data_IF_823808617733
#
_entry.id   IF_823808617733
#
_cell.length_a   1.000
_cell.length_b   1.000
_cell.length_c   1.000
_cell.angle_alpha   90.00
_cell.angle_beta   90.00
_cell.angle_gamma   90.00
#
_symmetry.space_group_name_H-M   'P 1'
#
loop_
_entity.id
_entity.type
_entity.pdbx_description
1 polymer ?
#
# COMPACT_ATOMS: atom_id res chain seq x y z
N UNK A 1 23.10 -25.33 17.88
CA UNK A 1 22.54 -24.41 18.92
C UNK A 1 21.26 -23.64 18.08
N UNK A 2 20.03 -24.09 18.52
CA UNK A 2 18.88 -24.14 17.82
C UNK A 2 18.40 -22.46 17.44
N UNK A 3 17.70 -22.50 16.36
CA UNK A 3 17.08 -21.51 15.65
C UNK A 3 16.42 -20.33 16.46
N UNK A 4 15.48 -20.88 17.73
CA UNK A 4 15.17 -19.93 18.57
C UNK A 4 16.40 -19.04 19.40
N UNK A 5 17.19 -19.55 19.77
CA UNK A 5 18.40 -18.81 20.82
C UNK A 5 18.67 -17.85 19.97
N UNK A 6 18.99 -18.58 18.34
CA UNK A 6 19.53 -17.58 17.29
C UNK A 6 19.30 -16.11 17.22
N UNK A 7 17.64 -16.01 17.17
CA UNK A 7 16.53 -15.40 16.46
C UNK A 7 16.57 -14.33 18.52
N UNK A 8 16.68 -14.99 19.19
CA UNK A 8 16.28 -14.33 20.85
C UNK A 8 17.59 -13.64 21.02
N UNK A 9 19.03 -13.90 20.29
CA UNK A 9 20.09 -13.65 20.64
C UNK A 9 20.45 -12.36 19.81
N UNK A 10 19.95 -12.74 18.14
CA UNK A 10 18.98 -11.25 17.11
C UNK A 10 18.59 -9.94 17.91
N UNK A 11 17.28 -10.49 18.57
CA UNK A 11 16.67 -9.47 18.82
C UNK A 11 17.01 -8.68 20.09
N UNK A 12 17.95 -9.45 20.87
CA UNK A 12 18.85 -8.84 22.31
C UNK A 12 19.78 -7.71 21.36
N UNK A 13 20.66 -8.11 20.53
CA UNK A 13 21.52 -7.34 19.73
C UNK A 13 20.75 -6.41 19.20
N UNK A 14 19.26 -6.10 18.72
CA UNK A 14 18.68 -5.06 17.85
C UNK A 14 18.39 -4.33 19.24
N UNK A 15 18.16 -4.88 20.61
CA UNK A 15 17.64 -4.04 21.42
C UNK A 15 18.88 -3.36 22.57
N UNK A 16 19.64 -3.96 22.86
CA UNK A 16 20.53 -3.75 23.82
C UNK A 16 22.34 -3.19 22.77
N UNK A 17 22.03 -2.82 21.49
CA UNK A 17 23.05 -2.77 20.53
C UNK A 17 24.26 -3.72 20.74
N UNK A 18 25.26 -3.93 19.44
CA UNK A 18 26.03 -4.90 19.40
C UNK A 18 27.39 -4.89 20.94
N UNK A 19 27.41 -3.40 21.47
CA UNK A 19 28.49 -2.95 22.90
C UNK A 19 28.06 -4.01 24.20
N UNK A 20 26.59 -4.58 23.56
CA UNK A 20 26.28 -5.62 25.04
C UNK A 20 27.24 -6.30 25.01
N UNK A 21 27.27 -7.17 23.46
CA UNK A 21 28.25 -8.83 22.96
C UNK A 21 29.57 -8.55 22.87
N UNK A 22 30.39 -7.68 23.34
CA UNK A 22 31.74 -7.47 23.83
C UNK A 22 32.04 -6.95 21.84
N UNK A 23 31.70 -6.84 20.89
CA UNK A 23 32.32 -6.24 19.86
C UNK A 23 32.13 -4.37 19.51
N UNK A 24 33.59 -4.45 19.63
CA UNK A 24 34.32 -3.11 19.64
C UNK A 24 33.29 -2.45 18.28
N UNK A 25 32.35 -1.37 18.15
CA UNK A 25 32.11 -0.58 17.77
C UNK A 25 32.48 0.83 17.88
N UNK A 26 33.40 1.17 16.98
CA UNK A 26 33.15 2.92 16.74
C UNK A 26 32.01 3.39 17.30
N UNK A 27 32.40 4.51 18.47
CA UNK A 27 31.22 5.39 19.01
C UNK A 27 31.03 6.37 17.53
N UNK A 28 29.98 5.65 17.23
CA UNK A 28 28.98 6.43 15.64
C UNK A 28 27.93 7.19 16.37
N UNK A 29 28.39 8.52 16.28
CA UNK A 29 27.25 9.40 16.50
C UNK A 29 26.17 9.51 15.38
N UNK A 30 25.12 9.94 15.56
CA UNK A 30 23.66 9.55 14.84
C UNK A 30 23.77 11.07 13.64
N UNK A 31 24.48 11.64 14.07
CA UNK A 31 25.06 12.97 12.82
C UNK A 31 26.08 12.40 11.88
N UNK A 32 26.51 11.07 11.78
CA UNK A 32 27.21 10.68 10.80
C UNK A 32 26.75 10.26 9.51
N UNK A 33 27.77 11.00 8.00
CA UNK A 33 26.85 10.53 6.98
C UNK A 33 26.81 8.39 6.92
N UNK A 34 27.53 7.83 7.65
CA UNK A 34 27.15 6.66 7.45
C UNK A 34 25.19 5.71 7.97
N UNK A 35 25.11 6.61 8.63
CA UNK A 35 23.64 6.39 9.40
C UNK A 35 23.05 6.88 8.54
N UNK A 36 21.73 6.11 8.46
CA UNK A 36 20.97 6.06 7.69
C UNK A 36 19.28 7.55 8.07
N UNK A 37 19.89 8.48 8.05
CA UNK A 37 18.41 9.75 8.20
C UNK A 37 17.73 9.45 8.04
N UNK A 38 17.35 8.32 6.73
CA UNK A 38 15.85 8.59 6.71
C UNK A 38 14.89 7.24 7.37
N UNK A 39 15.91 6.59 8.52
CA UNK A 39 15.66 5.37 9.38
C UNK A 39 15.48 6.08 10.38
N UNK A 40 16.53 7.47 10.79
CA UNK A 40 16.25 8.30 12.07
C UNK A 40 15.03 9.23 12.41
N UNK A 41 14.51 9.70 10.82
CA UNK A 41 13.55 10.73 10.87
C UNK A 41 12.09 9.97 10.84
N UNK A 42 12.25 9.09 10.49
CA UNK A 42 11.12 8.04 10.09
C UNK A 42 11.11 6.62 9.65
N UNK A 43 11.12 6.40 8.72
CA UNK A 43 11.16 5.22 8.37
C UNK A 43 11.88 4.92 6.70
N UNK A 44 13.08 4.07 6.56
CA UNK A 44 13.53 4.01 5.66
C UNK A 44 12.76 3.21 4.68
N UNK A 45 12.83 4.05 3.34
CA UNK A 45 11.77 2.92 1.70
C UNK A 45 12.81 1.99 1.66
N UNK A 46 14.31 1.52 2.01
CA UNK A 46 14.50 0.52 1.72
C UNK A 46 13.89 -1.03 2.43
N UNK A 47 14.13 -0.28 3.64
CA UNK A 47 13.28 -1.27 4.60
C UNK A 47 11.37 -1.40 4.47
N UNK A 48 10.55 -0.60 4.22
CA UNK A 48 9.67 -0.85 4.11
C UNK A 48 9.27 -1.58 2.75
N UNK A 49 10.33 -1.52 1.55
CA UNK A 49 9.76 -2.68 1.03
C UNK A 49 10.66 -3.48 0.64
N UNK A 50 11.08 -3.83 1.34
CA UNK A 50 11.62 -5.18 1.23
C UNK A 50 10.56 -6.53 1.10
N UNK A 51 11.12 -7.68 0.06
CA UNK A 51 10.64 -8.75 -0.13
C UNK A 51 9.07 -7.66 -1.49
N UNK A 52 9.31 -6.74 -1.68
CA UNK A 52 7.93 -6.61 -2.90
C UNK A 52 9.01 -6.28 -3.81
N UNK A 53 7.72 -6.14 -4.83
CA UNK A 53 8.04 -5.92 -6.17
C UNK A 53 9.09 -4.51 -6.89
N UNK A 54 8.80 -3.72 -5.30
CA UNK A 54 9.95 -2.47 -5.39
C UNK A 54 10.59 -2.67 -4.69
N UNK A 55 10.96 -3.65 -4.70
CA UNK A 55 12.51 -3.78 -3.45
C UNK A 55 13.92 -3.05 -4.07
N UNK A 56 14.49 -2.64 -3.04
CA UNK A 56 15.39 -1.79 -3.20
C UNK A 56 16.46 -2.02 -3.14
N UNK A 57 16.55 -3.33 -2.38
CA UNK A 57 17.78 -3.85 -1.63
C UNK A 57 17.90 -3.38 -0.58
N UNK A 58 18.61 -3.85 0.21
CA UNK A 58 19.07 -3.62 1.60
C UNK A 58 20.29 -2.38 1.50
N UNK A 59 19.55 -1.59 2.82
CA UNK A 59 19.93 0.07 2.88
C UNK A 59 21.38 0.12 3.15
N UNK A 60 22.44 0.92 2.40
CA UNK A 60 23.82 0.98 2.44
C UNK A 60 24.31 1.81 3.40
N UNK A 61 23.13 2.36 3.82
CA UNK A 61 23.60 2.76 5.33
C UNK A 61 23.08 2.07 6.97
N UNK A 62 23.58 2.34 7.75
CA UNK A 62 23.33 1.62 8.75
C UNK A 62 22.01 2.13 9.86
N UNK A 63 21.07 1.03 9.93
CA UNK A 63 20.14 1.36 11.00
C UNK A 63 20.03 0.85 12.00
N UNK A 64 20.37 1.66 13.05
CA UNK A 64 20.69 1.26 14.56
C UNK A 64 19.50 2.04 15.34
N UNK A 65 18.59 0.90 15.97
CA UNK A 65 17.21 1.57 16.95
C UNK A 65 18.03 2.28 18.20
N UNK A 66 19.13 2.48 18.60
CA UNK A 66 19.78 2.80 19.68
C UNK A 66 19.88 4.81 19.24
N UNK A 67 20.57 4.52 17.68
CA UNK A 67 20.77 6.13 17.22
C UNK A 67 19.14 7.01 16.87
N UNK A 68 18.27 5.98 17.08
CA UNK A 68 17.08 6.10 16.70
C UNK A 68 16.67 7.13 17.76
N UNK A 69 16.70 6.31 19.04
CA UNK A 69 16.14 7.05 20.34
C UNK A 69 16.85 8.33 20.80
N UNK A 70 18.36 7.72 20.45
CA UNK A 70 19.18 9.29 20.53
C UNK A 70 18.78 10.42 19.65
N UNK A 71 18.22 10.25 18.36
CA UNK A 71 17.77 11.37 17.78
C UNK A 71 16.22 12.05 18.26
N UNK A 72 15.29 11.19 18.81
CA UNK A 72 13.59 11.26 18.79
C UNK A 72 14.33 11.82 20.70
N UNK A 73 15.17 11.70 21.26
CA UNK A 73 15.42 12.78 22.44
C UNK A 73 15.80 14.05 22.44
N UNK A 74 16.80 14.00 21.44
CA UNK A 74 17.20 15.10 20.58
C UNK A 74 16.34 16.15 19.74
N UNK A 75 15.47 15.79 19.23
CA UNK A 75 14.05 16.44 18.87
C UNK A 75 12.96 16.74 19.70
N UNK A 76 12.91 16.12 20.91
CA UNK A 76 12.27 16.51 21.77
C UNK A 76 12.59 17.46 22.48
N UNK A 77 14.00 17.92 23.39
CA UNK A 77 14.86 18.31 24.01
C UNK A 77 14.98 19.60 22.88
N UNK A 78 14.50 19.78 21.55
CA UNK A 78 14.81 20.86 20.97
C UNK A 78 13.56 21.58 21.03
N UNK A 79 12.38 20.87 21.07
CA UNK A 79 10.85 21.74 21.32
C UNK A 79 10.84 21.92 22.46
N UNK A 80 11.12 21.49 23.98
CA UNK A 80 10.99 21.89 24.78
C UNK A 80 11.84 23.26 25.21
N UNK A 81 10.62 24.33 26.10
CA UNK A 81 11.02 25.95 26.21
C UNK A 81 12.26 25.65 27.38
N UNK A 82 12.43 24.54 27.93
CA UNK A 82 13.17 24.71 28.79
C UNK A 82 15.01 25.16 28.82
N UNK A 83 15.43 26.00 29.28
CA UNK A 83 16.79 26.34 28.46
C UNK A 83 17.91 25.74 29.53
N UNK A 84 17.41 24.90 30.25
CA UNK A 84 18.89 24.66 31.65
C UNK A 84 19.25 23.09 31.19
N UNK A 85 18.60 22.55 30.04
CA UNK A 85 18.72 20.76 29.77
C UNK A 85 19.54 20.95 28.09
N UNK A 86 19.71 22.16 27.74
CA UNK A 86 20.86 22.69 26.39
C UNK A 86 21.81 22.38 26.42
N UNK A 87 22.43 21.72 27.32
CA UNK A 87 23.62 21.57 26.76
C UNK A 87 24.26 20.58 25.98
N UNK A 88 24.17 21.22 24.92
CA UNK A 88 24.72 20.20 24.03
C UNK A 88 24.92 18.51 23.07
N UNK A 89 23.98 18.51 22.51
CA UNK A 89 25.02 17.09 21.56
C UNK A 89 24.58 17.88 20.01
N UNK A 90 23.67 18.70 19.34
CA UNK A 90 23.53 18.69 17.59
C UNK A 90 23.19 19.84 18.22
N UNK A 91 23.26 20.43 16.51
CA UNK A 91 22.58 22.37 16.32
C UNK A 91 21.57 21.73 15.91
N UNK A 92 20.41 22.67 16.28
CA UNK A 92 19.37 22.84 15.73
C UNK A 92 19.25 22.95 14.09
N UNK A 93 19.97 23.27 13.23
CA UNK A 93 20.06 23.16 11.77
C UNK A 93 19.91 22.35 11.55
N UNK A 94 20.94 21.40 12.24
CA UNK A 94 21.46 19.92 12.01
C UNK A 94 19.94 18.98 11.53
N UNK A 95 19.46 19.20 12.85
CA UNK A 95 18.60 18.10 13.20
C UNK A 95 17.30 18.84 11.91
N UNK A 96 17.29 19.78 11.60
CA UNK A 96 16.03 20.96 10.76
C UNK A 96 16.59 20.06 8.84
N UNK A 97 17.68 20.11 9.20
CA UNK A 97 18.38 19.54 7.54
C UNK A 97 18.25 17.85 7.45
N UNK A 98 18.26 16.98 8.25
CA UNK A 98 17.72 15.87 8.40
C UNK A 98 16.75 15.78 7.98
N UNK A 99 15.91 16.20 8.86
CA UNK A 99 14.02 16.09 8.42
C UNK A 99 13.93 16.90 7.04
N UNK A 100 14.44 17.75 6.81
CA UNK A 100 14.38 18.13 5.02
C UNK A 100 15.12 16.83 3.88
N UNK A 101 15.79 16.52 4.39
CA UNK A 101 16.27 15.57 3.59
C UNK A 101 15.83 14.33 3.30
N UNK A 102 14.85 13.59 4.25
CA UNK A 102 14.06 12.65 4.13
C UNK A 102 13.09 13.41 4.01
N UNK A 103 12.68 14.37 4.33
CA UNK A 103 11.09 15.02 3.13
C UNK A 103 11.32 14.54 1.48
N UNK A 104 12.17 15.82 1.16
CA UNK A 104 12.73 15.29 -0.18
C UNK A 104 12.56 13.85 -0.58
N UNK A 105 13.67 13.09 0.02
CA UNK A 105 13.50 11.49 -0.57
C UNK A 105 12.36 10.91 -0.15
N UNK A 106 11.42 11.28 0.45
CA UNK A 106 9.93 10.55 0.60
C UNK A 106 9.11 10.56 -0.57
N UNK A 107 9.08 12.28 -0.93
CA UNK A 107 8.72 13.08 -1.74
C UNK A 107 8.60 12.50 -3.54
N UNK A 108 10.07 12.27 -3.16
CA UNK A 108 10.62 11.46 -4.56
C UNK A 108 10.46 10.21 -5.10
N UNK A 109 9.85 9.43 -4.03
CA UNK A 109 9.61 8.19 -4.21
C UNK A 109 7.63 8.65 -4.13
N UNK A 110 7.19 9.24 -3.74
CA UNK A 110 5.51 9.27 -4.14
C UNK A 110 5.38 9.71 -5.58
N UNK A 111 6.53 10.74 -6.10
CA UNK A 111 6.57 11.44 -7.40
C UNK A 111 6.42 10.28 -8.78
N UNK A 112 7.28 9.37 -8.15
CA UNK A 112 7.87 7.82 -8.94
C UNK A 112 6.19 6.90 -8.84
N UNK A 113 5.65 6.86 -7.08
CA UNK A 113 4.67 5.80 -7.31
C UNK A 113 3.76 6.89 -8.10
N UNK A 114 2.84 8.09 -7.94
CA UNK A 114 2.93 8.64 -9.11
C UNK A 114 2.74 8.34 -10.41
N UNK A 115 3.81 8.58 -10.66
CA UNK A 115 4.07 8.42 -12.25
C UNK A 115 3.54 7.07 -12.83
N UNK A 116 3.94 5.98 -11.58
CA UNK A 116 3.75 4.56 -12.43
C UNK A 116 2.23 4.44 -12.57
N UNK A 117 1.53 4.79 -11.42
CA UNK A 117 0.10 4.52 -11.40
C UNK A 117 -0.89 5.62 -12.38
N UNK A 118 0.09 6.55 -12.67
CA UNK A 118 -0.66 7.60 -14.07
C UNK A 118 -0.58 6.40 -15.26
N UNK A 119 0.57 5.79 -15.63
CA UNK A 119 1.24 4.77 -16.39
C UNK A 119 0.05 3.25 -16.43
N UNK A 120 -0.44 3.07 -15.23
CA UNK A 120 -0.86 1.59 -15.05
C UNK A 120 -2.14 2.69 -15.56
N UNK A 121 -3.40 3.60 -14.89
CA UNK A 121 -4.37 4.42 -15.17
C UNK A 121 -4.44 4.29 -16.49
N UNK A 122 -3.24 4.68 -17.55
CA UNK A 122 -3.12 5.23 -18.61
C UNK A 122 -3.75 3.82 -19.67
N UNK A 123 -3.17 2.47 -19.23
CA UNK A 123 -3.45 1.10 -19.99
C UNK A 123 -4.48 0.69 -19.49
N UNK A 124 -5.20 1.05 -18.79
CA UNK A 124 -7.10 0.79 -17.99
C UNK A 124 -7.46 1.58 -18.39
N UNK A 125 -7.58 2.82 -19.18
CA UNK A 125 -8.04 3.54 -19.91
C UNK A 125 -8.41 2.81 -21.35
N UNK A 126 -10.06 2.93 -21.48
CA UNK A 126 -10.61 1.81 -22.38
C UNK A 126 -10.44 3.16 -23.17
N UNK A 127 -9.95 2.34 -24.43
CA UNK A 127 -9.39 3.12 -26.04
C UNK A 127 -11.60 3.87 -26.01
N UNK A 128 -11.78 4.95 -26.79
CA UNK A 128 -12.92 4.94 -27.02
C UNK A 128 -13.56 3.69 -28.47
N UNK A 129 -13.01 3.22 -28.61
CA UNK A 129 -13.46 1.99 -29.88
C UNK A 129 -13.99 1.01 -28.87
N UNK A 130 -13.11 0.80 -27.85
CA UNK A 130 -13.73 -0.67 -26.59
C UNK A 130 -14.96 0.09 -26.09
N UNK A 131 -15.21 1.00 -25.95
CA UNK A 131 -15.96 2.40 -24.98
C UNK A 131 -17.70 2.18 -25.90
N UNK A 132 -17.51 2.42 -27.24
CA UNK A 132 -18.46 2.30 -28.40
C UNK A 132 -18.78 1.09 -28.87
N UNK A 133 -17.58 -0.21 -28.61
CA UNK A 133 -17.75 -1.57 -28.60
C UNK A 133 -18.98 -2.22 -27.93
N UNK A 134 -18.56 -1.61 -26.69
CA UNK A 134 -19.20 -2.22 -25.34
C UNK A 134 -20.83 -1.48 -25.33
N UNK A 135 -20.90 -0.51 -25.86
CA UNK A 135 -22.10 0.68 -25.73
C UNK A 135 -22.77 -0.20 -26.51
N UNK A 136 -22.44 -0.81 -28.25
CA UNK A 136 -22.79 -0.84 -29.19
C UNK A 136 -23.82 -2.45 -28.56
N UNK A 137 -22.95 -3.25 -27.86
CA UNK A 137 -23.32 -4.93 -27.74
C UNK A 137 -24.24 -4.75 -26.66
N UNK A 138 -24.23 -3.64 -25.47
CA UNK A 138 -25.46 -3.12 -24.35
C UNK A 138 -26.50 -2.79 -25.12
N UNK A 139 -26.60 -2.33 -26.12
CA UNK A 139 -28.25 -2.50 -26.98
C UNK A 139 -28.51 -3.54 -27.64
N UNK A 140 -27.77 -3.96 -28.60
CA UNK A 140 -27.81 -5.59 -28.58
C UNK A 140 -28.29 -6.19 -27.73
N UNK A 141 -28.20 -6.13 -26.47
CA UNK A 141 -28.37 -6.74 -25.56
C UNK A 141 -29.66 -6.81 -24.81
N UNK A 142 -30.05 -5.33 -24.99
CA UNK A 142 -31.47 -4.69 -24.58
C UNK A 142 -32.33 -5.19 -25.58
N UNK A 143 -31.93 -5.05 -27.14
CA UNK A 143 -33.04 -5.56 -28.15
C UNK A 143 -33.03 -7.15 -28.03
N UNK A 144 -32.65 -7.77 -27.29
CA UNK A 144 -32.37 -9.31 -27.46
C UNK A 144 -33.75 -9.40 -26.01
N UNK A 145 -33.96 -8.77 -24.79
CA UNK A 145 -33.98 -8.99 -23.84
C UNK A 145 -35.46 -8.61 -24.10
N UNK A 146 -35.50 -7.37 -24.47
CA UNK A 146 -37.11 -7.16 -25.20
C UNK A 146 -37.94 -7.90 -26.09
N UNK A 147 -37.11 -8.50 -27.06
CA UNK A 147 -37.71 -9.89 -27.61
C UNK A 147 -38.02 -10.95 -26.76
N UNK A 148 -37.26 -11.47 -26.43
CA UNK A 148 -37.32 -12.50 -25.20
C UNK A 148 -38.68 -11.96 -24.12
N UNK A 149 -38.39 -10.99 -23.31
CA UNK A 149 -40.12 -10.17 -22.89
C UNK A 149 -41.58 -10.88 -23.52
N UNK A 150 -41.16 -9.99 -24.90
CA UNK A 150 -42.48 -10.30 -25.69
C UNK A 150 -42.61 -11.85 -26.21
N UNK A 151 -41.93 -12.91 -26.31
CA UNK A 151 -42.00 -14.13 -26.53
C UNK A 151 -42.41 -14.71 -25.49
N UNK A 152 -41.79 -14.40 -24.27
CA UNK A 152 -42.25 -15.09 -23.20
C UNK A 152 -43.54 -14.56 -22.69
N UNK A 153 -44.03 -13.04 -22.95
CA UNK A 153 -45.70 -13.00 -22.76
C UNK A 153 -46.59 -13.54 -23.81
N UNK A 154 -46.09 -13.64 -24.90
CA UNK A 154 -47.00 -14.98 -26.06
C UNK A 154 -47.30 -16.16 -25.29
N UNK A 155 -46.24 -16.88 -24.28
CA UNK A 155 -45.95 -18.38 -24.16
C UNK A 155 -46.99 -18.27 -22.85
N UNK A 156 -47.04 -17.28 -22.24
CA UNK A 156 -48.29 -16.77 -21.05
C UNK A 156 -49.64 -16.95 -21.30
N UNK A 157 -49.46 -15.86 -22.72
CA UNK A 157 -51.22 -16.01 -23.16
C UNK A 157 -51.59 -17.12 -23.79
N UNK A 158 -50.78 -17.96 -24.48
CA UNK A 158 -51.16 -19.24 -24.80
C UNK A 158 -51.27 -20.34 -23.23
N UNK A 159 -50.58 -20.25 -22.64
CA UNK A 159 -50.63 -20.99 -21.43
C UNK A 159 -52.12 -20.21 -20.87
N UNK A 160 -52.36 -19.15 -20.38
CA UNK A 160 -53.71 -18.89 -19.96
C UNK A 160 -54.89 -19.28 -21.16
N UNK A 161 -54.65 -18.96 -22.18
CA UNK A 161 -55.80 -19.79 -23.03
C UNK A 161 -55.95 -20.68 -23.26
N UNK A 162 -55.05 -22.19 -22.91
CA UNK A 162 -55.20 -23.20 -22.72
C UNK A 162 -55.98 -23.54 -21.79
N UNK A 163 -55.65 -23.57 -20.36
CA UNK A 163 -56.18 -23.55 -19.51
C UNK A 163 -57.78 -23.16 -19.42
N UNK A 164 -57.84 -22.28 -19.96
CA UNK A 164 -59.21 -21.57 -20.08
C UNK A 164 -59.92 -22.48 -20.87
N UNK A 165 -59.87 -23.16 -21.83
CA UNK A 165 -60.37 -24.29 -23.18
C UNK A 165 -60.66 -25.39 -22.40
N UNK A 166 -59.08 -25.66 -21.31
CA UNK A 166 -59.62 -27.02 -20.44
C UNK A 166 -60.60 -26.71 -19.39
N UNK A 167 -61.05 -25.94 -18.55
CA UNK A 167 -62.12 -25.75 -17.99
C UNK A 167 -63.24 -25.03 -18.14
N UNK A 168 -63.32 -24.44 -19.40
CA UNK A 168 -64.93 -24.36 -20.42
C UNK A 168 -65.38 -25.21 -20.94
N UNK A 169 -64.26 -26.25 -21.22
CA UNK A 169 -64.89 -27.20 -22.30
C UNK A 169 -64.19 -28.89 -22.16
N UNK A 170 -64.67 -29.27 -20.89
CA UNK A 170 -63.32 -30.52 -20.64
C UNK A 170 -63.08 -31.63 -21.09
N UNK A 171 -64.73 -32.15 -22.43
CA UNK A 171 -65.06 -33.24 -23.16
C UNK A 171 -63.72 -33.38 -24.40
N UNK A 172 -63.64 -31.72 -24.64
CA UNK A 172 -63.11 -31.69 -25.89
C UNK A 172 -61.30 -31.91 -26.32
N UNK A 173 -61.08 -32.11 -25.03
CA UNK A 173 -59.29 -32.26 -25.22
C UNK A 173 -59.34 -34.17 -24.70
N UNK A 174 -59.69 -35.10 -24.84
CA UNK A 174 -59.80 -36.38 -24.68
C UNK A 174 -59.40 -36.89 -26.36
N UNK A 175 -59.45 -36.40 -26.59
CA UNK A 175 -58.93 -37.16 -28.28
C UNK A 175 -57.61 -36.35 -29.04
#
# INVERSE_FOLDING_TARGET
>A
MGRLAELQRKNLEHLMGAEAMGIIQVDLKFTDPKVCRSYLCGACPHDLFTNTKMDLGACAKTHSQKLKGEYEAALKRSQSDNPEESTEIVSPHELQSMRREYENNILGFVEECDRRIRAAQKRLEKTPEENNRTTALMREIGEIQTAYEGAMAEVENLGRWLLRCFLEHPHRCAD
#
